data_IF_118255666366
#
_entry.id   IF_118255666366
#
_cell.length_a   1.000
_cell.length_b   1.000
_cell.length_c   1.000
_cell.angle_alpha   90.00
_cell.angle_beta   90.00
_cell.angle_gamma   90.00
#
_symmetry.space_group_name_H-M   'P 1'
#
loop_
_entity.id
_entity.type
_entity.pdbx_description
1 polymer ?
#
# COMPACT_ATOMS: atom_id res chain seq x y z
N UNK A 1 -13.81 -5.39 -45.96
CA UNK A 1 -12.49 -5.62 -45.10
C UNK A 1 -11.47 -4.77 -45.80
N UNK A 2 -10.59 -4.87 -44.65
CA UNK A 2 -9.18 -4.54 -44.66
C UNK A 2 -9.33 -3.08 -43.76
N UNK A 3 -8.60 -3.17 -42.13
CA UNK A 3 -8.58 -2.35 -41.24
C UNK A 3 -7.02 -1.32 -41.63
N UNK A 4 -6.67 -0.11 -41.09
CA UNK A 4 -6.01 0.60 -41.33
C UNK A 4 -5.71 0.91 -39.76
N UNK A 5 -5.06 0.65 -39.08
CA UNK A 5 -4.55 0.67 -37.87
C UNK A 5 -3.13 0.94 -38.23
N UNK A 6 -2.48 1.93 -38.24
CA UNK A 6 -1.46 2.74 -38.37
C UNK A 6 -0.95 3.38 -37.25
N UNK A 7 -0.02 2.42 -36.64
CA UNK A 7 1.00 3.05 -35.20
C UNK A 7 1.02 4.22 -34.78
N UNK A 8 0.50 5.27 -34.26
CA UNK A 8 0.99 6.40 -33.18
C UNK A 8 1.31 5.48 -32.25
N UNK A 9 1.98 4.26 -32.01
CA UNK A 9 1.82 3.67 -30.52
C UNK A 9 3.42 3.24 -30.36
N UNK A 10 4.01 4.73 -30.30
CA UNK A 10 5.75 4.53 -30.56
C UNK A 10 6.19 5.38 -29.38
N UNK A 11 4.66 6.09 -28.40
CA UNK A 11 5.53 6.93 -27.28
C UNK A 11 4.92 6.48 -25.77
N UNK A 12 3.99 6.17 -25.70
CA UNK A 12 3.29 6.37 -24.30
C UNK A 12 2.63 4.67 -24.54
N UNK A 13 3.12 4.40 -22.73
CA UNK A 13 3.45 3.19 -22.35
C UNK A 13 1.37 2.53 -21.99
N UNK A 14 0.87 2.01 -22.46
CA UNK A 14 -0.64 1.63 -22.54
C UNK A 14 -1.35 1.65 -20.98
N UNK A 15 -0.30 1.64 -20.53
CA UNK A 15 -0.79 1.64 -18.50
C UNK A 15 -1.30 2.44 -17.83
N UNK A 16 -1.62 3.53 -18.48
CA UNK A 16 -1.10 5.05 -17.48
C UNK A 16 -1.89 5.81 -18.16
N UNK A 17 -2.81 6.02 -18.74
CA UNK A 17 -3.81 6.74 -19.87
C UNK A 17 -4.79 7.45 -18.69
N UNK A 18 -5.22 7.34 -17.56
CA UNK A 18 -5.93 8.11 -16.45
C UNK A 18 -5.48 9.49 -16.15
N UNK A 19 -6.42 10.73 -16.13
CA UNK A 19 -5.77 12.12 -15.77
C UNK A 19 -5.09 11.62 -14.31
N UNK A 20 -4.64 12.37 -13.36
CA UNK A 20 -4.30 12.35 -11.84
C UNK A 20 -5.38 12.30 -11.16
N UNK A 21 -6.36 12.64 -11.47
CA UNK A 21 -7.45 12.57 -10.79
C UNK A 21 -7.70 11.61 -10.32
N UNK A 22 -7.96 10.36 -11.41
CA UNK A 22 -8.75 9.18 -10.94
C UNK A 22 -7.42 8.24 -10.96
N UNK A 23 -6.77 8.52 -9.96
CA UNK A 23 -4.93 7.72 -9.48
C UNK A 23 -5.76 6.50 -9.33
N UNK A 24 -4.21 5.46 -9.49
CA UNK A 24 -4.91 4.14 -9.74
C UNK A 24 -4.36 3.17 -8.12
N UNK A 25 -5.43 3.68 -7.19
CA UNK A 25 -5.46 2.72 -6.22
C UNK A 25 -7.09 2.88 -5.98
N UNK A 26 -8.18 2.04 -5.26
CA UNK A 26 -9.48 2.08 -4.73
C UNK A 26 -9.08 3.00 -3.16
N UNK A 27 -7.92 3.83 -3.24
CA UNK A 27 -7.04 4.37 -2.02
C UNK A 27 -8.11 3.91 -0.72
N UNK A 28 -9.44 4.52 -1.03
CA UNK A 28 -10.46 4.32 0.42
C UNK A 28 -10.72 2.68 0.48
N UNK A 29 -10.61 1.72 -0.55
CA UNK A 29 -11.16 0.39 -0.07
C UNK A 29 -9.84 -0.37 -0.02
N UNK A 30 -8.84 -0.12 -0.16
CA UNK A 30 -7.49 -0.12 0.41
C UNK A 30 -7.35 -0.02 1.57
N UNK A 31 -7.32 1.34 1.90
CA UNK A 31 -7.35 2.02 3.29
C UNK A 31 -7.99 1.35 4.34
N UNK A 32 -9.48 1.21 4.34
CA UNK A 32 -10.40 0.53 4.88
C UNK A 32 -10.25 -0.87 4.86
N UNK A 33 -9.58 -1.70 3.77
CA UNK A 33 -9.07 -2.92 4.29
C UNK A 33 -7.77 -2.95 4.45
N UNK A 34 -7.35 -2.33 4.79
CA UNK A 34 -5.72 -1.69 5.49
C UNK A 34 -6.71 -1.46 7.32
N UNK A 35 -7.12 -0.33 7.26
CA UNK A 35 -7.65 -0.28 8.73
C UNK A 35 -7.76 -1.39 9.59
N UNK A 36 -8.67 -2.14 8.42
CA UNK A 36 -9.70 -3.67 9.60
C UNK A 36 -9.01 -4.93 9.33
N UNK A 37 -8.39 -5.28 8.52
CA UNK A 37 -7.68 -6.29 8.12
C UNK A 37 -5.97 -6.79 8.24
N UNK A 38 -5.17 -5.34 8.26
CA UNK A 38 -3.80 -5.49 8.49
C UNK A 38 -3.40 -6.11 10.00
N UNK A 39 -2.52 -6.56 10.11
CA UNK A 39 -2.33 -6.73 12.01
C UNK A 39 -0.72 -6.95 11.35
N UNK A 40 -0.24 -6.52 10.40
CA UNK A 40 1.16 -6.30 10.43
C UNK A 40 1.97 -6.13 8.74
N UNK A 41 3.22 -5.35 8.76
CA UNK A 41 3.55 -4.84 7.47
C UNK A 41 5.07 -4.90 7.43
N UNK A 42 5.35 -5.64 6.33
CA UNK A 42 6.91 -6.32 6.41
C UNK A 42 7.46 -5.68 4.97
N UNK A 43 8.40 -5.30 4.82
CA UNK A 43 9.45 -4.89 3.71
C UNK A 43 10.93 -5.89 3.27
N UNK A 44 10.55 -7.03 2.76
CA UNK A 44 11.55 -7.95 2.63
C UNK A 44 12.32 -7.64 1.11
N UNK A 45 12.27 -6.80 0.89
CA UNK A 45 12.91 -6.24 -0.24
C UNK A 45 12.56 -5.21 -0.77
N UNK A 46 13.00 -3.77 -1.36
CA UNK A 46 12.83 -2.69 -2.03
C UNK A 46 11.39 -2.65 -3.11
N UNK A 47 11.24 -4.38 -3.59
CA UNK A 47 10.72 -4.72 -5.03
C UNK A 47 9.40 -5.14 -4.42
N UNK A 48 9.37 -5.86 -3.01
CA UNK A 48 8.42 -6.26 -2.51
C UNK A 48 7.87 -6.47 -1.17
N UNK A 49 6.57 -6.19 -0.81
CA UNK A 49 5.59 -5.39 0.38
C UNK A 49 4.85 -6.78 0.82
N UNK A 50 4.82 -7.53 2.37
CA UNK A 50 4.26 -8.26 2.77
C UNK A 50 3.11 -8.00 3.55
N UNK A 51 2.04 -7.86 3.63
CA UNK A 51 0.80 -7.55 4.15
C UNK A 51 0.30 -8.91 5.22
N UNK A 52 0.46 -8.57 6.35
CA UNK A 52 -0.16 -9.89 7.24
C UNK A 52 -1.73 -9.58 7.78
N UNK A 53 -2.74 -10.54 7.58
CA UNK A 53 -4.25 -10.06 7.76
C UNK A 53 -4.84 -10.80 8.40
N UNK A 54 -5.81 -10.18 8.75
CA UNK A 54 -6.91 -11.35 9.61
C UNK A 54 -7.21 -12.27 8.68
N UNK A 55 -6.95 -13.48 9.47
CA UNK A 55 -7.38 -14.53 9.05
C UNK A 55 -8.86 -14.66 8.99
N UNK A 56 -9.44 -14.24 8.07
CA UNK A 56 -11.12 -14.86 7.72
C UNK A 56 -11.63 -14.87 6.34
N UNK A 57 -12.30 -15.79 5.93
CA UNK A 57 -12.94 -16.31 4.86
C UNK A 57 -13.08 -14.88 3.76
N UNK A 58 -13.61 -13.88 4.72
CA UNK A 58 -14.09 -12.53 4.03
C UNK A 58 -12.80 -11.61 3.78
N UNK A 59 -11.68 -11.29 5.10
CA UNK A 59 -10.60 -10.57 4.51
C UNK A 59 -10.12 -11.41 3.35
N UNK A 60 -10.20 -12.87 3.07
CA UNK A 60 -9.01 -13.21 1.86
C UNK A 60 -10.29 -13.26 0.66
N UNK A 61 -11.55 -13.23 0.77
CA UNK A 61 -12.37 -13.10 -0.67
C UNK A 61 -12.19 -11.14 -1.09
N UNK A 62 -12.24 -10.41 0.20
CA UNK A 62 -12.24 -9.25 -0.40
C UNK A 62 -10.82 -8.67 -0.62
N UNK A 63 -9.90 -9.33 0.13
CA UNK A 63 -8.24 -9.11 -0.74
C UNK A 63 -8.27 -9.35 -2.12
N UNK A 64 -8.35 -10.85 -1.90
CA UNK A 64 -8.63 -11.37 -3.78
C UNK A 64 -9.29 -10.16 -4.78
N UNK A 65 -10.55 -10.03 -4.55
CA UNK A 65 -11.02 -8.82 -5.29
C UNK A 65 -10.71 -7.83 -5.99
N UNK A 66 -10.12 -7.00 -4.36
CA UNK A 66 -9.21 -5.74 -4.85
C UNK A 66 -7.91 -6.40 -5.80
N UNK A 67 -7.26 -6.93 -5.61
CA UNK A 67 -5.57 -7.43 -6.43
C UNK A 67 -6.20 -7.64 -7.89
N UNK A 68 -6.79 -8.61 -7.32
CA UNK A 68 -7.42 -8.70 -8.97
C UNK A 68 -7.85 -7.79 -10.12
N UNK A 69 -8.81 -7.21 -9.23
CA UNK A 69 -9.18 -5.57 -10.08
C UNK A 69 -8.17 -4.63 -10.07
N UNK A 70 -7.20 -4.23 -9.42
CA UNK A 70 -5.97 -3.94 -9.18
C UNK A 70 -4.94 -4.20 -10.35
N UNK A 71 -4.66 -5.80 -10.41
CA UNK A 71 -3.76 -6.05 -11.14
C UNK A 71 -4.64 -5.78 -12.70
N UNK A 72 -5.99 -5.30 -12.78
CA UNK A 72 -6.94 -5.40 -14.13
C UNK A 72 -6.58 -3.84 -14.55
N UNK A 73 -6.32 -3.11 -13.51
CA UNK A 73 -6.11 -1.56 -13.93
C UNK A 73 -4.21 -1.43 -14.09
N UNK A 74 -3.35 -1.90 -13.28
CA UNK A 74 -2.28 -1.87 -13.54
C UNK A 74 -1.45 -3.04 -13.49
N UNK A 75 -1.11 -3.76 -14.78
CA UNK A 75 -0.74 -5.29 -14.94
C UNK A 75 0.63 -5.30 -14.30
N UNK A 76 1.58 -4.14 -14.35
CA UNK A 76 3.03 -4.28 -13.17
C UNK A 76 3.07 -4.41 -12.05
N UNK A 77 2.01 -4.51 -11.15
CA UNK A 77 1.49 -5.00 -10.02
C UNK A 77 1.10 -7.04 -9.94
N UNK A 78 2.41 -7.22 -9.30
CA UNK A 78 2.25 -8.85 -8.72
C UNK A 78 1.10 -9.46 -7.34
N UNK A 79 0.32 -9.50 -7.43
CA UNK A 79 -0.09 -10.10 -5.96
C UNK A 79 -0.28 -11.82 -5.79
N UNK A 80 0.46 -12.04 -4.73
CA UNK A 80 0.42 -13.01 -4.12
C UNK A 80 -0.42 -13.39 -2.89
N UNK A 81 -1.84 -14.26 -2.81
CA UNK A 81 -2.46 -14.25 -1.56
C UNK A 81 -2.02 -15.43 -1.20
N UNK A 82 -1.24 -15.63 0.18
CA UNK A 82 -1.27 -16.97 1.01
C UNK A 82 -2.26 -17.16 1.78
N UNK A 83 -2.63 -18.70 2.17
CA UNK A 83 -3.36 -19.06 2.84
C UNK A 83 -2.73 -20.21 3.75
N UNK A 84 -2.25 -19.88 4.34
CA UNK A 84 -1.12 -21.37 5.28
C UNK A 84 -1.03 -20.98 6.91
N UNK A 85 -1.07 -22.08 7.70
CA UNK A 85 -1.06 -22.03 9.09
C UNK A 85 -1.87 -20.76 10.00
N UNK A 86 -3.24 -21.32 9.00
CA UNK A 86 -4.47 -20.34 9.77
C UNK A 86 -4.05 -18.61 9.69
N UNK A 87 -3.21 -18.44 8.79
CA UNK A 87 -2.48 -16.69 8.61
C UNK A 87 -2.85 -16.61 7.19
N UNK A 88 -3.24 -15.16 6.92
CA UNK A 88 -3.83 -14.35 5.93
C UNK A 88 -2.25 -13.61 5.52
N UNK A 89 -1.96 -14.00 4.21
CA UNK A 89 -0.60 -12.74 3.77
C UNK A 89 -0.96 -12.49 2.30
N UNK A 90 -0.88 -11.07 2.24
CA UNK A 90 -0.87 -10.84 0.62
C UNK A 90 0.81 -10.02 0.58
N UNK A 91 0.95 -10.71 -0.24
CA UNK A 91 2.69 -10.20 -0.97
C UNK A 91 2.29 -9.38 -2.20
N UNK A 92 2.73 -8.03 -2.35
CA UNK A 92 2.85 -6.94 -3.67
C UNK A 92 4.20 -7.04 -3.83
N UNK A 93 4.64 -7.25 -5.23
CA UNK A 93 5.54 -7.48 -5.70
C UNK A 93 5.52 -6.26 -7.08
N UNK A 94 6.53 -5.39 -7.54
CA UNK A 94 6.17 -4.51 -8.19
C UNK A 94 7.61 -4.46 -9.05
N UNK A 95 8.26 -4.08 -10.95
CA UNK A 95 9.17 -3.74 -11.09
C UNK A 95 10.03 -2.78 -10.65
N UNK A 96 11.40 -2.39 -10.26
CA UNK A 96 12.72 -1.91 -9.43
C UNK A 96 12.05 -0.42 -10.06
N UNK A 97 11.41 -0.41 -11.13
CA UNK A 97 10.84 1.14 -11.81
C UNK A 97 10.05 1.70 -10.84
N UNK A 98 8.86 0.96 -10.14
CA UNK A 98 7.61 1.45 -9.89
C UNK A 98 7.77 1.12 -7.93
N UNK A 99 8.78 0.87 -7.47
CA UNK A 99 9.56 1.10 -6.11
C UNK A 99 8.78 2.01 -4.98
N UNK A 100 8.88 3.01 -5.69
CA UNK A 100 7.72 4.33 -4.63
C UNK A 100 6.69 4.31 -4.55
N UNK A 101 6.00 3.58 -5.56
CA UNK A 101 4.42 3.16 -5.42
C UNK A 101 4.16 2.25 -4.25
N UNK A 102 5.09 1.08 -3.90
CA UNK A 102 5.27 0.10 -2.88
C UNK A 102 5.36 0.73 -1.74
N UNK A 103 6.59 2.00 -1.50
CA UNK A 103 6.80 2.47 -0.33
C UNK A 103 5.81 3.49 0.40
N UNK A 104 4.29 4.26 -1.08
CA UNK A 104 3.13 4.88 -0.82
C UNK A 104 2.12 3.80 -0.05
N UNK A 105 2.06 2.20 -0.66
CA UNK A 105 1.42 1.22 -0.30
C UNK A 105 1.79 0.89 1.36
N UNK A 106 3.08 0.76 1.81
CA UNK A 106 3.27 0.24 3.05
C UNK A 106 2.96 1.80 4.11
N UNK A 107 3.60 2.70 3.74
CA UNK A 107 2.90 3.79 4.54
C UNK A 107 1.57 3.90 5.13
N UNK A 108 0.40 3.74 4.29
CA UNK A 108 -1.09 3.63 4.02
C UNK A 108 -1.08 2.44 4.99
N UNK A 109 -0.85 0.97 4.54
CA UNK A 109 -0.87 -0.36 5.24
C UNK A 109 -0.33 -0.26 6.63
N UNK A 110 1.04 0.75 7.27
CA UNK A 110 1.07 0.92 7.94
C UNK A 110 -0.16 1.41 9.49
N UNK A 111 -0.75 2.71 8.73
CA UNK A 111 -1.61 3.55 9.43
C UNK A 111 -0.38 4.57 10.19
N UNK A 112 -1.69 5.24 10.27
CA UNK A 112 -0.91 6.75 11.72
C UNK A 112 -0.49 5.39 12.89
N UNK A 113 1.16 5.52 13.24
CA UNK A 113 1.14 4.28 14.19
C UNK A 113 0.55 4.96 15.57
N UNK A 114 -0.57 4.25 15.81
CA UNK A 114 -1.00 4.72 17.43
C UNK A 114 0.05 4.85 18.57
N UNK A 115 1.19 5.67 18.57
CA UNK A 115 2.13 5.11 18.97
C UNK A 115 3.80 6.30 19.54
N UNK A 116 3.27 7.07 17.73
CA UNK A 116 4.17 8.23 18.14
C UNK A 116 3.19 9.32 19.43
N UNK A 117 3.29 8.59 20.83
CA UNK A 117 2.85 9.34 21.72
C UNK A 117 4.17 10.37 21.81
N UNK A 118 3.61 11.92 21.09
CA UNK A 118 4.73 13.39 21.69
C UNK A 118 5.31 12.78 22.73
N UNK A 119 6.42 13.08 22.70
CA UNK A 119 7.78 13.37 23.81
C UNK A 119 7.52 15.07 23.70
N UNK A 120 6.83 15.29 24.88
CA UNK A 120 7.00 17.07 25.51
C UNK A 120 8.59 17.00 25.53
N UNK A 121 9.34 17.34 24.79
CA UNK A 121 10.90 18.16 25.41
C UNK A 121 10.05 18.77 26.65
N UNK A 122 10.12 18.75 27.85
CA UNK A 122 10.00 19.64 28.85
C UNK A 122 11.51 18.97 29.88
N UNK A 123 12.43 19.56 30.05
CA UNK A 123 13.32 19.68 31.10
C UNK A 123 12.49 20.04 32.26
N UNK A 124 12.21 19.60 33.03
CA UNK A 124 11.82 19.73 34.28
C UNK A 124 13.40 20.19 35.24
N UNK A 125 13.54 21.24 35.57
CA UNK A 125 14.80 21.58 36.77
C UNK A 125 14.15 22.90 37.54
N UNK A 126 13.22 23.12 38.66
CA UNK A 126 13.20 24.06 39.57
C UNK A 126 14.44 23.46 40.07
N UNK A 127 14.59 24.25 42.11
CA UNK A 127 13.69 25.71 42.37
C UNK A 127 15.11 26.21 42.93
N UNK A 128 15.47 27.07 43.95
CA UNK A 128 14.02 28.57 43.94
C UNK A 128 14.61 29.93 44.10
N UNK A 129 14.07 31.06 44.66
CA UNK A 129 14.82 32.02 44.79
C UNK A 129 15.65 32.36 45.70
N UNK A 130 16.40 33.80 45.91
CA UNK A 130 16.24 34.87 47.05
C UNK A 130 17.07 36.21 46.24
N UNK A 131 15.91 37.27 46.37
CA UNK A 131 16.40 38.42 46.78
C UNK A 131 17.48 39.74 45.62
N UNK A 132 16.76 40.76 45.58
CA UNK A 132 16.54 41.62 46.61
C UNK A 132 15.91 42.96 45.77
#
# INVERSE_FOLDING_TARGET
MTQDIILDRQWVPPACTLPTTERPLRVAEFDALFAEAVQAVQRPEPTRLHLQLASSPQTAARTAELAARENGCCSFFTFTLTIADGGLTLAVAVPPEQADVLDALQTRAAGPVPGARDVPDQPAAGPPAPGR
#
